data_IF_011815368528
#
_entry.id   IF_011815368528
#
_cell.length_a   1.000
_cell.length_b   1.000
_cell.length_c   1.000
_cell.angle_alpha   90.00
_cell.angle_beta   90.00
_cell.angle_gamma   90.00
#
_symmetry.space_group_name_H-M   'P 1'
#
loop_
_entity.id
_entity.type
_entity.pdbx_description
1 polymer ?
#
# COMPACT_ATOMS: atom_id res chain seq x y z
N UNK A 1 -20.04 46.59 4.73
CA UNK A 1 -19.74 46.14 5.73
C UNK A 1 -18.49 45.30 5.68
N UNK A 2 -17.02 45.79 6.53
CA UNK A 2 -16.09 45.14 6.73
C UNK A 2 -15.83 43.74 7.51
N UNK A 3 -16.06 42.85 6.93
CA UNK A 3 -15.92 41.63 7.84
C UNK A 3 -15.17 41.50 8.55
N UNK A 4 -14.77 41.71 10.12
CA UNK A 4 -14.05 41.26 10.98
C UNK A 4 -13.00 39.97 10.39
N UNK A 5 -11.89 40.25 10.37
CA UNK A 5 -10.98 38.98 9.86
C UNK A 5 -10.98 38.12 11.90
N UNK A 6 -12.14 37.40 12.03
CA UNK A 6 -11.71 36.64 13.18
C UNK A 6 -10.25 36.20 13.09
N UNK A 7 -9.17 36.27 13.87
CA UNK A 7 -8.09 35.92 14.11
C UNK A 7 -7.76 34.58 15.15
N UNK A 8 -8.57 33.45 13.98
CA UNK A 8 -8.75 32.26 15.18
C UNK A 8 -7.38 31.42 15.07
N UNK A 9 -7.06 31.19 15.84
CA UNK A 9 -6.03 30.49 15.95
C UNK A 9 -5.76 29.03 15.26
N UNK A 10 -4.71 29.03 15.02
CA UNK A 10 -4.70 27.58 13.99
C UNK A 10 -4.17 26.88 14.95
N UNK A 11 -4.51 25.19 15.03
CA UNK A 11 -4.44 24.54 15.43
C UNK A 11 -3.36 23.34 14.30
N UNK A 12 -2.20 22.75 15.16
CA UNK A 12 -1.77 21.80 14.64
C UNK A 12 -1.99 20.24 14.82
N UNK A 13 -2.32 19.40 13.40
CA UNK A 13 -2.70 17.68 13.59
C UNK A 13 -2.60 17.50 12.22
N UNK A 14 -2.68 16.16 12.70
CA UNK A 14 -1.99 14.86 11.60
C UNK A 14 -3.80 14.93 10.98
N UNK A 15 -3.55 14.53 9.59
CA UNK A 15 -4.32 14.20 8.33
C UNK A 15 -4.93 12.63 8.67
N UNK A 16 -6.01 12.25 9.36
CA UNK A 16 -6.42 10.67 9.27
C UNK A 16 -6.71 10.14 7.74
N UNK A 17 -6.86 10.93 6.84
CA UNK A 17 -7.45 10.13 5.44
C UNK A 17 -6.40 9.01 4.98
N UNK A 18 -5.36 8.85 5.11
CA UNK A 18 -4.63 7.48 4.85
C UNK A 18 -3.16 7.66 5.70
N UNK A 19 -2.55 6.20 5.41
CA UNK A 19 -1.47 6.34 6.19
C UNK A 19 -0.07 7.07 5.93
N UNK A 20 -0.74 8.13 5.42
CA UNK A 20 0.91 8.99 5.51
C UNK A 20 0.54 10.26 6.29
N UNK A 21 -0.43 10.35 6.98
CA UNK A 21 -0.59 11.64 8.43
C UNK A 21 -0.31 12.74 7.87
N UNK A 22 -0.20 13.37 7.10
CA UNK A 22 0.30 14.56 6.27
C UNK A 22 -0.14 15.69 8.15
N UNK A 23 1.15 16.69 7.87
CA UNK A 23 0.32 17.43 8.84
C UNK A 23 -0.54 18.40 8.52
N UNK A 24 -1.23 18.69 9.15
CA UNK A 24 -2.25 20.04 9.13
C UNK A 24 -2.96 21.08 10.27
N UNK A 25 -2.32 22.34 9.46
CA UNK A 25 -3.33 23.02 10.85
C UNK A 25 -5.10 23.47 10.19
N UNK A 26 -5.70 23.46 11.22
CA UNK A 26 -7.25 23.80 10.90
C UNK A 26 -7.42 24.94 11.95
N UNK A 27 -8.54 25.76 11.80
CA UNK A 27 -9.30 26.36 12.70
C UNK A 27 -10.56 26.13 12.57
N UNK A 28 -10.94 25.73 14.37
CA UNK A 28 -11.84 25.76 14.64
C UNK A 28 -13.53 26.54 14.92
N UNK A 29 -14.80 26.67 14.18
CA UNK A 29 -15.68 27.83 14.67
C UNK A 29 -15.40 28.10 16.24
N UNK A 30 -16.05 28.96 16.95
CA UNK A 30 -16.19 29.67 18.10
C UNK A 30 -16.52 28.75 19.45
N UNK A 31 -17.77 27.35 18.90
CA UNK A 31 -17.81 26.54 19.98
C UNK A 31 -16.61 25.20 20.16
N UNK A 32 -15.82 25.19 19.20
CA UNK A 32 -14.39 23.79 19.12
C UNK A 32 -15.42 22.99 18.22
N UNK A 33 -16.67 22.47 17.84
CA UNK A 33 -17.27 21.69 17.56
C UNK A 33 -17.02 21.08 16.14
N UNK A 34 -16.65 22.47 15.13
CA UNK A 34 -16.88 22.20 13.02
C UNK A 34 -15.03 23.15 13.04
N UNK A 35 -14.40 22.21 12.01
CA UNK A 35 -13.57 22.62 11.21
C UNK A 35 -13.79 23.62 10.06
N UNK A 36 -13.75 24.92 9.86
CA UNK A 36 -14.04 26.15 9.52
C UNK A 36 -13.29 26.27 8.16
N UNK A 37 -11.22 25.87 8.48
CA UNK A 37 -10.55 26.22 7.58
C UNK A 37 -9.50 24.97 7.57
N UNK A 38 -8.94 24.70 7.10
CA UNK A 38 -7.88 23.72 6.19
C UNK A 38 -6.91 23.80 5.82
N UNK A 39 -5.58 24.00 6.49
CA UNK A 39 -4.34 24.22 5.69
C UNK A 39 -3.18 23.34 6.13
N UNK A 40 -2.14 23.04 4.88
CA UNK A 40 -1.33 22.06 5.12
C UNK A 40 0.12 22.68 6.47
N UNK A 41 0.60 21.74 7.40
CA UNK A 41 1.46 22.24 8.53
C UNK A 41 3.08 22.70 7.27
N UNK A 42 3.42 23.71 7.37
CA UNK A 42 4.72 23.64 6.84
C UNK A 42 5.81 23.31 7.73
N UNK A 43 5.52 23.02 9.11
CA UNK A 43 6.50 22.98 9.92
C UNK A 43 6.49 21.31 9.88
N UNK A 44 5.40 20.73 9.40
CA UNK A 44 5.43 19.10 9.26
C UNK A 44 6.49 19.07 8.36
N UNK A 45 7.71 17.50 8.76
CA UNK A 45 8.98 17.42 8.45
C UNK A 45 9.16 16.88 6.91
N UNK A 46 7.72 15.85 6.65
CA UNK A 46 7.73 15.17 5.50
C UNK A 46 6.79 15.41 4.17
N UNK A 47 5.97 16.23 5.05
CA UNK A 47 4.45 17.21 4.05
C UNK A 47 4.91 18.49 4.08
N UNK A 48 5.52 19.61 4.80
CA UNK A 48 6.12 20.74 4.67
C UNK A 48 5.19 21.02 3.75
N UNK A 49 3.75 21.72 4.28
CA UNK A 49 2.65 22.41 3.76
C UNK A 49 1.69 21.86 2.80
N UNK A 50 2.20 20.31 2.29
CA UNK A 50 1.47 20.02 1.30
C UNK A 50 0.40 19.64 1.56
N UNK A 51 -0.60 19.61 1.09
CA UNK A 51 -2.22 19.25 0.90
C UNK A 51 -2.67 18.38 -0.52
N UNK A 52 -3.13 17.27 -0.22
CA UNK A 52 -3.71 16.78 -0.98
C UNK A 52 -4.93 17.17 -1.33
N UNK A 53 -6.03 16.45 -2.48
CA UNK A 53 -7.11 17.15 -2.50
C UNK A 53 -8.01 16.65 -1.36
N UNK A 54 -8.00 15.27 -1.09
CA UNK A 54 -8.67 14.84 0.17
C UNK A 54 -8.64 15.32 1.74
N UNK A 55 -7.42 15.85 1.94
CA UNK A 55 -7.09 16.51 3.36
C UNK A 55 -7.51 17.96 3.16
N UNK A 56 -7.28 18.51 1.74
CA UNK A 56 -7.85 19.80 1.46
C UNK A 56 -9.71 19.93 2.09
N UNK A 57 -9.90 19.10 2.01
CA UNK A 57 -11.92 18.97 2.45
C UNK A 57 -11.70 18.02 3.31
N UNK A 58 -11.10 18.27 4.90
CA UNK A 58 -10.89 17.40 5.74
C UNK A 58 -12.31 18.07 6.44
N UNK A 59 -12.72 19.33 6.74
CA UNK A 59 -13.95 19.93 7.26
C UNK A 59 -15.37 18.92 6.79
N UNK A 60 -15.09 19.09 5.23
CA UNK A 60 -16.19 19.10 4.64
C UNK A 60 -16.76 16.92 5.24
N UNK A 61 -15.30 16.22 5.46
CA UNK A 61 -15.88 14.72 6.22
C UNK A 61 -16.25 15.16 7.67
N UNK A 62 -15.81 16.27 8.20
CA UNK A 62 -15.63 15.97 9.45
C UNK A 62 -17.21 16.60 10.56
N UNK A 63 -17.61 17.31 9.44
CA UNK A 63 -18.64 18.23 10.06
C UNK A 63 -19.98 17.54 9.29
N UNK A 64 -20.01 16.59 8.31
CA UNK A 64 -20.92 16.12 8.09
C UNK A 64 -21.89 16.13 9.02
N UNK A 65 -23.38 16.64 8.80
CA UNK A 65 -24.69 16.56 9.56
C UNK A 65 -25.09 15.18 9.65
N UNK A 66 -25.00 14.16 8.65
CA UNK A 66 -25.20 12.68 8.90
C UNK A 66 -24.28 11.79 9.61
N UNK A 67 -23.29 12.16 10.24
CA UNK A 67 -22.02 11.12 10.66
C UNK A 67 -22.87 10.75 11.98
N UNK A 68 -22.34 9.08 12.06
CA UNK A 68 -23.20 8.78 12.87
C UNK A 68 -21.99 9.02 14.55
N UNK A 69 -22.71 9.86 15.57
CA UNK A 69 -22.47 10.07 16.58
C UNK A 69 -22.50 9.31 18.12
N UNK A 70 -23.50 8.37 17.32
CA UNK A 70 -23.85 7.42 18.96
C UNK A 70 -23.48 5.51 18.26
N UNK A 71 -23.56 5.09 18.86
CA UNK A 71 -23.44 3.55 18.51
C UNK A 71 -24.89 3.04 18.11
N UNK A 72 -25.76 2.11 17.01
CA UNK A 72 -26.51 1.97 16.82
C UNK A 72 -27.01 0.35 16.83
N UNK A 73 -28.39 0.60 17.25
CA UNK A 73 -28.64 -1.12 17.63
C UNK A 73 -30.07 -1.78 16.47
N UNK A 74 -29.44 -2.57 15.87
CA UNK A 74 -30.91 -2.99 14.96
C UNK A 74 -32.27 -3.24 15.17
N UNK A 75 -33.26 -2.86 15.01
CA UNK A 75 -34.39 -2.77 15.73
C UNK A 75 -35.11 -3.94 15.05
N UNK A 76 -36.52 -4.31 15.30
CA UNK A 76 -37.08 -5.71 14.64
C UNK A 76 -37.66 -4.79 13.05
N UNK A 77 -38.10 -3.73 13.10
CA UNK A 77 -38.49 -3.28 11.95
C UNK A 77 -37.48 -3.09 10.68
N UNK A 78 -36.21 -3.54 10.84
CA UNK A 78 -35.02 -3.42 10.45
C UNK A 78 -34.19 -1.77 10.10
N UNK A 79 -34.80 -1.12 10.97
CA UNK A 79 -33.83 -0.20 11.04
C UNK A 79 -32.92 0.16 12.22
N UNK A 80 -32.55 1.44 12.61
CA UNK A 80 -31.61 1.39 13.85
C UNK A 80 -31.87 2.61 14.85
N UNK A 81 -31.52 1.79 15.91
CA UNK A 81 -32.36 2.72 17.16
C UNK A 81 -31.01 2.99 18.15
N UNK A 82 -30.50 4.40 18.23
CA UNK A 82 -29.14 4.67 18.81
C UNK A 82 -29.30 4.53 20.22
N UNK A 83 -27.93 3.84 20.97
CA UNK A 83 -27.92 3.18 22.07
C UNK A 83 -26.70 3.91 23.11
N UNK A 84 -26.53 4.46 24.23
CA UNK A 84 -25.14 4.29 24.72
C UNK A 84 -24.31 3.41 24.63
N UNK A 85 -23.13 4.29 24.88
CA UNK A 85 -22.02 3.35 24.69
C UNK A 85 -21.75 2.26 25.75
N UNK A 86 -22.27 2.25 27.16
CA UNK A 86 -22.26 1.00 27.90
C UNK A 86 -23.21 0.00 27.45
N UNK A 87 -24.14 0.42 27.38
CA UNK A 87 -25.15 -0.60 26.39
C UNK A 87 -24.39 -1.58 25.29
N UNK A 88 -23.88 -0.70 24.33
CA UNK A 88 -23.23 -1.49 23.24
C UNK A 88 -21.97 -2.41 23.51
N UNK A 89 -21.35 -1.51 24.46
CA UNK A 89 -19.84 -2.60 24.69
C UNK A 89 -20.23 -3.82 25.48
N UNK A 90 -21.62 -3.73 26.66
CA UNK A 90 -21.61 -4.92 27.26
C UNK A 90 -22.33 -6.37 26.34
N UNK A 91 -23.58 -5.71 25.51
CA UNK A 91 -23.82 -6.53 24.68
C UNK A 91 -23.19 -7.17 23.72
N UNK A 92 -22.36 -6.59 22.86
CA UNK A 92 -20.78 -6.82 22.26
C UNK A 92 -20.45 -7.83 22.68
N UNK A 93 -19.52 -7.74 24.35
CA UNK A 93 -18.62 -8.72 25.44
C UNK A 93 -19.71 -9.45 25.13
N UNK A 94 -20.58 -9.41 25.71
CA UNK A 94 -21.67 -10.55 26.39
C UNK A 94 -21.67 -11.60 24.62
N UNK A 95 -21.90 -11.26 23.52
CA UNK A 95 -21.97 -12.50 23.01
C UNK A 95 -20.81 -12.68 22.20
N UNK A 96 -19.29 -11.85 22.01
CA UNK A 96 -18.52 -12.50 22.09
C UNK A 96 -17.48 -13.55 22.66
N UNK A 97 -18.01 -12.82 24.48
CA UNK A 97 -17.56 -13.80 25.39
C UNK A 97 -18.00 -15.70 25.00
N UNK A 98 -19.46 -15.68 24.76
CA UNK A 98 -20.18 -16.73 24.63
C UNK A 98 -19.93 -17.60 23.55
N UNK A 99 -19.51 -16.52 22.50
CA UNK A 99 -19.10 -17.36 21.24
C UNK A 99 -18.13 -18.03 21.83
N UNK A 100 -16.75 -17.48 22.30
CA UNK A 100 -15.32 -17.66 23.15
C UNK A 100 -15.30 -18.79 23.80
N UNK A 101 -16.68 -18.86 24.91
CA UNK A 101 -16.41 -19.66 25.85
C UNK A 101 -17.03 -21.18 25.49
N UNK A 102 -18.02 -21.29 24.68
CA UNK A 102 -18.84 -22.51 24.01
C UNK A 102 -18.18 -22.88 22.64
N UNK A 103 -17.42 -22.30 21.91
CA UNK A 103 -16.96 -22.62 20.52
C UNK A 103 -15.71 -22.66 20.41
N UNK A 104 -14.72 -21.53 21.38
CA UNK A 104 -13.31 -21.22 21.12
C UNK A 104 -12.87 -19.96 20.71
N UNK A 105 -12.11 -19.26 20.99
CA UNK A 105 -11.65 -17.93 20.02
C UNK A 105 -11.59 -18.20 19.01
N UNK A 106 -10.46 -19.35 18.49
CA UNK A 106 -10.68 -19.24 17.21
C UNK A 106 -11.76 -19.09 15.98
N UNK A 107 -12.66 -19.70 16.54
CA UNK A 107 -14.44 -19.09 15.69
C UNK A 107 -14.24 -17.50 15.71
N UNK A 108 -13.92 -16.54 16.45
CA UNK A 108 -14.00 -15.02 16.28
C UNK A 108 -13.32 -14.58 15.33
N UNK A 109 -13.74 -14.38 14.06
CA UNK A 109 -12.88 -13.73 13.10
C UNK A 109 -12.36 -11.88 13.36
N UNK A 110 -11.50 -11.70 13.27
CA UNK A 110 -10.71 -9.95 13.32
C UNK A 110 -11.10 -9.45 11.99
N UNK A 111 -11.60 -8.98 11.28
CA UNK A 111 -11.36 -7.76 10.10
C UNK A 111 -11.39 -6.70 10.07
N UNK A 112 -10.66 -6.10 10.33
CA UNK A 112 -9.71 -4.69 10.64
C UNK A 112 -9.15 -3.92 9.62
N UNK A 113 -8.57 -3.03 9.85
CA UNK A 113 -7.49 -3.02 9.02
C UNK A 113 -7.61 -0.71 8.43
N UNK A 114 -6.56 -0.82 7.96
CA UNK A 114 -6.29 0.62 8.11
C UNK A 114 -6.43 0.88 6.66
N UNK A 115 -6.46 1.99 5.80
CA UNK A 115 -6.47 2.69 4.65
C UNK A 115 -6.52 3.87 5.11
N UNK A 116 -6.77 4.02 6.72
CA UNK A 116 -7.21 5.59 7.44
C UNK A 116 -6.00 5.49 8.11
N UNK A 117 -5.23 6.42 8.32
CA UNK A 117 -3.86 6.96 8.99
C UNK A 117 -3.95 7.25 10.77
N UNK A 118 -5.57 6.52 10.90
CA UNK A 118 -5.83 6.86 12.80
C UNK A 118 -5.58 4.94 13.56
N UNK A 119 -4.34 4.75 13.07
CA UNK A 119 -3.93 3.65 14.02
C UNK A 119 -3.91 3.36 15.38
N UNK A 120 -4.02 4.71 15.47
CA UNK A 120 -4.39 4.36 17.28
C UNK A 120 -5.26 3.65 18.20
N UNK A 121 -6.64 3.47 18.03
CA UNK A 121 -7.33 2.68 17.53
C UNK A 121 -7.33 1.65 17.65
N UNK A 122 -6.12 0.60 16.20
CA UNK A 122 -5.64 -0.24 15.87
C UNK A 122 -5.12 -0.82 17.40
N UNK A 123 -4.01 -0.10 18.05
CA UNK A 123 -3.63 -1.04 19.03
C UNK A 123 -4.29 -1.19 20.36
N UNK A 124 -5.64 -1.20 20.40
CA UNK A 124 -6.18 -1.45 21.39
C UNK A 124 -7.05 -2.90 20.86
N UNK A 125 -7.44 -3.06 19.44
CA UNK A 125 -7.19 -4.12 18.78
C UNK A 125 -6.72 -5.57 19.22
N UNK A 126 -5.29 -5.43 19.52
CA UNK A 126 -4.73 -6.20 19.69
C UNK A 126 -4.99 -6.89 20.84
N UNK A 127 -5.46 -6.03 21.98
CA UNK A 127 -5.47 -6.47 23.34
C UNK A 127 -7.11 -7.03 23.92
N UNK A 128 -8.12 -6.52 22.54
CA UNK A 128 -9.42 -7.22 22.25
C UNK A 128 -9.14 -8.95 21.82
N UNK A 129 -8.44 -9.14 20.89
CA UNK A 129 -7.82 -9.61 20.11
C UNK A 129 -7.56 -11.26 21.15
N UNK A 130 -6.17 -10.68 21.57
CA UNK A 130 -5.61 -11.19 23.00
C UNK A 130 -6.55 -12.19 24.15
N UNK A 131 -7.66 -10.81 24.81
CA UNK A 131 -8.71 -11.71 25.43
C UNK A 131 -9.82 -12.30 24.81
N UNK A 132 -10.60 -12.28 23.52
CA UNK A 132 -10.96 -13.44 23.17
C UNK A 132 -10.81 -14.39 22.90
N UNK A 133 -9.17 -14.92 22.90
CA UNK A 133 -8.46 -16.08 22.00
C UNK A 133 -8.51 -16.21 20.78
N UNK A 134 -8.87 -14.87 20.03
CA UNK A 134 -9.00 -14.64 18.59
C UNK A 134 -7.74 -15.20 17.79
N UNK A 135 -7.50 -16.06 16.47
CA UNK A 135 -6.62 -16.47 16.11
C UNK A 135 -6.34 -16.19 14.56
N UNK A 136 -7.63 -15.93 14.14
CA UNK A 136 -7.59 -15.33 12.43
C UNK A 136 -7.86 -14.16 12.79
N UNK A 137 -7.44 -13.19 11.65
CA UNK A 137 -7.61 -11.85 11.22
C UNK A 137 -7.67 -11.70 9.74
N UNK A 138 -7.86 -10.38 9.23
CA UNK A 138 -7.83 -9.91 7.83
C UNK A 138 -7.82 -8.65 7.92
N UNK A 139 -7.93 -7.84 6.47
CA UNK A 139 -8.32 -6.54 6.52
C UNK A 139 -7.73 -6.64 4.59
N UNK A 140 -8.31 -5.20 4.35
CA UNK A 140 -8.03 -5.00 2.47
C UNK A 140 -6.92 -5.59 2.23
N UNK A 141 -5.36 -5.31 2.80
CA UNK A 141 -4.38 -5.79 2.21
C UNK A 141 -4.06 -7.14 2.26
N UNK A 142 -4.91 -8.24 2.60
CA UNK A 142 -5.17 -9.43 2.10
C UNK A 142 -5.48 -9.93 0.53
N UNK A 143 -6.25 -8.49 0.00
CA UNK A 143 -6.38 -8.63 -1.21
C UNK A 143 -5.43 -7.66 -2.13
N UNK A 144 -5.20 -7.11 -1.87
CA UNK A 144 -4.73 -5.83 -2.59
C UNK A 144 -2.93 -6.37 -2.57
N UNK A 145 -2.10 -6.66 -1.37
CA UNK A 145 -0.65 -6.52 -0.82
C UNK A 145 -0.12 -7.97 -1.07
N UNK A 146 -0.78 -8.71 -0.62
CA UNK A 146 -0.66 -10.32 -0.73
C UNK A 146 0.72 -10.60 -1.32
N UNK A 147 1.05 -10.63 -2.49
CA UNK A 147 1.57 -11.10 -3.00
C UNK A 147 3.12 -9.96 -3.33
N UNK A 148 2.85 -8.49 -3.22
CA UNK A 148 4.26 -8.11 -2.56
C UNK A 148 4.70 -8.18 -1.10
N UNK A 149 3.80 -8.43 -0.36
CA UNK A 149 4.05 -8.85 1.28
C UNK A 149 4.86 -9.74 0.81
N UNK A 150 4.49 -11.02 0.05
CA UNK A 150 5.49 -12.32 -0.09
C UNK A 150 6.79 -12.57 -0.59
N UNK A 151 7.03 -11.67 -1.41
CA UNK A 151 7.94 -11.09 -2.06
C UNK A 151 9.00 -10.15 -1.21
N UNK A 152 8.58 -9.29 -1.02
CA UNK A 152 9.45 -8.41 0.03
C UNK A 152 9.99 -8.73 1.25
N UNK A 153 8.92 -9.53 1.72
CA UNK A 153 9.59 -10.47 3.20
C UNK A 153 10.66 -11.46 2.76
N UNK A 154 10.72 -12.02 1.43
CA UNK A 154 11.79 -12.79 1.04
C UNK A 154 13.05 -12.69 0.75
N UNK A 155 12.87 -11.45 -0.24
CA UNK A 155 14.19 -10.99 -0.53
C UNK A 155 14.52 -9.52 0.02
N UNK A 156 14.09 -9.03 0.84
CA UNK A 156 14.17 -7.89 1.99
C UNK A 156 14.01 -7.67 3.07
N UNK A 157 13.11 -8.76 3.41
CA UNK A 157 13.19 -8.84 5.23
C UNK A 157 12.11 -8.19 5.65
N UNK A 158 11.22 -7.36 4.73
CA UNK A 158 10.10 -7.02 4.79
C UNK A 158 9.67 -5.84 3.78
N UNK A 159 8.67 -5.16 4.07
CA UNK A 159 7.59 -4.36 3.19
C UNK A 159 9.07 -3.03 2.82
N UNK A 160 9.18 -2.72 1.78
CA UNK A 160 9.96 -1.84 1.10
C UNK A 160 9.19 -0.59 1.05
N UNK A 161 9.90 0.66 1.47
CA UNK A 161 9.56 1.89 0.86
C UNK A 161 10.78 2.45 -0.41
N UNK A 162 10.46 3.65 -0.80
CA UNK A 162 11.05 4.20 -1.64
C UNK A 162 11.62 5.28 -1.44
N UNK A 163 13.18 6.24 -1.79
CA UNK A 163 13.10 7.31 -1.85
C UNK A 163 13.12 8.21 -3.28
N UNK A 164 12.22 8.66 -3.03
CA UNK A 164 11.27 9.43 -4.72
C UNK A 164 12.56 10.62 -4.40
N UNK A 165 12.51 11.69 -3.26
CA UNK A 165 12.96 12.68 -3.47
C UNK A 165 14.50 13.23 -3.88
N UNK A 166 15.61 11.70 -3.36
CA UNK A 166 16.73 11.68 -4.10
C UNK A 166 17.50 11.16 -5.17
N UNK A 167 16.34 10.34 -6.08
CA UNK A 167 16.23 9.39 -6.78
C UNK A 167 16.55 9.53 -8.09
N UNK A 168 17.91 9.81 -8.90
CA UNK A 168 17.65 9.69 -10.52
C UNK A 168 16.60 8.97 -11.20
N UNK A 169 16.39 7.94 -10.93
CA UNK A 169 15.31 7.33 -11.87
C UNK A 169 14.01 6.95 -10.79
N UNK A 170 12.67 7.27 -11.43
CA UNK A 170 11.82 6.82 -10.78
C UNK A 170 10.95 6.45 -11.69
N UNK A 171 10.71 4.99 -11.34
CA UNK A 171 9.43 4.12 -11.95
C UNK A 171 7.93 3.77 -11.10
N UNK A 172 7.04 3.95 -11.87
CA UNK A 172 6.09 3.87 -11.08
C UNK A 172 4.83 2.52 -11.66
N UNK A 173 4.83 1.40 -11.31
CA UNK A 173 4.03 0.38 -12.03
C UNK A 173 2.65 -0.14 -11.30
N UNK A 174 1.70 -0.06 -12.43
CA UNK A 174 0.32 0.20 -11.97
C UNK A 174 -0.23 1.55 -11.19
N UNK A 175 0.43 2.44 -10.88
CA UNK A 175 -0.19 3.55 -10.31
C UNK A 175 0.50 4.99 -11.00
N UNK A 176 -0.90 5.49 -10.41
CA UNK A 176 -0.74 7.20 -11.07
C UNK A 176 -1.01 7.96 -9.90
N UNK A 177 0.14 8.54 -9.02
CA UNK A 177 0.46 8.94 -7.98
C UNK A 177 -0.17 10.83 -8.32
N UNK A 178 -0.34 11.20 -9.27
CA UNK A 178 -1.02 12.69 -9.47
C UNK A 178 -2.27 12.54 -8.76
N UNK A 179 -2.84 11.54 -9.02
CA UNK A 179 -3.99 11.00 -8.53
C UNK A 179 -4.57 10.41 -7.41
N UNK A 180 -3.49 9.36 -7.57
CA UNK A 180 -3.93 8.50 -5.57
C UNK A 180 -2.86 8.91 -4.78
N UNK A 181 -1.52 9.23 -4.42
CA UNK A 181 -1.04 9.95 -3.93
C UNK A 181 -0.07 8.86 -3.38
N UNK A 182 0.36 8.18 -2.52
CA UNK A 182 0.92 6.84 -1.84
C UNK A 182 2.14 7.95 -1.47
N UNK A 183 2.70 8.55 -1.36
CA UNK A 183 4.15 9.13 -0.53
C UNK A 183 3.87 11.16 -0.46
N UNK A 184 4.49 11.24 0.43
CA UNK A 184 4.64 12.63 0.88
C UNK A 184 4.65 13.60 0.17
N UNK A 185 4.14 15.02 -0.43
CA UNK A 185 4.27 15.90 -1.37
C UNK A 185 4.20 14.86 -2.54
N UNK A 186 3.09 14.04 -3.01
CA UNK A 186 3.20 13.43 -4.08
C UNK A 186 3.40 14.29 -5.65
N UNK A 187 2.47 15.74 -5.99
CA UNK A 187 2.48 15.67 -7.07
C UNK A 187 3.46 16.97 -7.57
N UNK A 188 3.83 17.77 -6.06
CA UNK A 188 5.18 18.42 -5.88
C UNK A 188 6.85 17.32 -6.20
N UNK A 189 6.21 16.71 -6.10
CA UNK A 189 7.96 15.69 -6.25
C UNK A 189 7.98 15.52 -8.29
N UNK A 190 6.22 14.65 -8.17
CA UNK A 190 6.49 14.71 -9.77
C UNK A 190 6.63 15.89 -10.68
N UNK A 191 6.30 16.80 -10.42
CA UNK A 191 6.47 18.12 -11.06
C UNK A 191 7.59 18.35 -10.76
N UNK A 192 8.57 18.01 -9.90
CA UNK A 192 9.67 18.39 -9.64
C UNK A 192 10.86 17.57 -10.99
N UNK A 193 10.19 16.39 -10.19
CA UNK A 193 11.05 15.27 -11.24
C UNK A 193 10.73 15.49 -12.80
N UNK A 194 9.73 15.81 -13.25
CA UNK A 194 9.30 15.96 -14.99
C UNK A 194 10.34 17.37 -15.48
N UNK A 195 10.66 18.36 -14.52
CA UNK A 195 11.66 19.63 -14.91
C UNK A 195 13.20 19.66 -14.61
N UNK A 196 13.67 18.15 -14.21
CA UNK A 196 15.06 17.83 -13.99
C UNK A 196 15.71 17.23 -15.02
N UNK A 197 16.28 17.62 -15.81
CA UNK A 197 16.96 17.21 -16.76
C UNK A 197 18.02 16.21 -16.67
N UNK A 198 18.36 15.80 -15.34
CA UNK A 198 19.14 15.02 -14.25
C UNK A 198 18.13 13.74 -13.80
N UNK A 199 17.07 13.88 -14.21
CA UNK A 199 16.12 12.81 -13.51
C UNK A 199 15.06 12.55 -14.35
N UNK A 200 15.15 10.93 -14.28
CA UNK A 200 14.18 10.39 -15.29
C UNK A 200 12.75 9.56 -14.84
N UNK A 201 11.88 10.21 -15.15
CA UNK A 201 10.46 9.47 -14.65
C UNK A 201 10.15 8.21 -15.62
N UNK A 202 9.31 7.37 -15.10
CA UNK A 202 8.96 6.37 -16.16
C UNK A 202 7.96 5.80 -15.53
N UNK A 203 6.71 5.42 -16.52
CA UNK A 203 5.50 4.70 -15.71
C UNK A 203 4.98 3.76 -16.53
N UNK A 204 4.78 2.59 -15.98
CA UNK A 204 4.07 1.53 -16.55
C UNK A 204 2.21 1.39 -15.93
N UNK A 205 2.11 1.81 -17.32
CA UNK A 205 0.65 1.81 -17.34
C UNK A 205 -0.87 2.05 -18.45
N UNK A 206 -1.27 0.67 -18.63
CA UNK A 206 -2.24 0.79 -20.01
C UNK A 206 -2.81 2.52 -20.27
N UNK A 207 -3.11 3.02 -18.98
CA UNK A 207 -3.27 4.10 -19.51
C UNK A 207 -1.99 5.21 -19.62
N UNK A 208 -2.59 6.19 -20.59
CA UNK A 208 -1.88 7.33 -20.67
C UNK A 208 -2.38 8.31 -19.11
N UNK A 209 -2.29 8.16 -18.52
CA UNK A 209 -2.40 8.88 -17.10
C UNK A 209 -1.88 10.31 -17.02
N UNK A 210 -2.43 11.26 -15.96
CA UNK A 210 -1.71 12.31 -15.48
C UNK A 210 -0.39 12.16 -14.90
N UNK A 211 -0.10 11.14 -14.61
CA UNK A 211 1.51 10.87 -14.45
C UNK A 211 2.48 10.50 -15.62
N UNK A 212 1.49 9.51 -16.36
CA UNK A 212 2.11 9.11 -17.41
C UNK A 212 2.09 10.50 -18.63
N UNK A 213 1.54 11.75 -18.45
CA UNK A 213 1.72 13.02 -18.91
C UNK A 213 2.63 13.43 -18.59
N UNK A 214 3.50 13.43 -17.62
CA UNK A 214 4.60 14.54 -17.03
C UNK A 214 5.56 13.26 -17.22
N UNK A 215 5.77 11.84 -17.37
CA UNK A 215 6.64 11.10 -17.23
C UNK A 215 7.85 11.49 -18.74
N UNK A 216 9.42 10.88 -18.92
CA UNK A 216 9.81 10.98 -19.94
C UNK A 216 9.94 9.79 -20.67
N UNK A 217 9.41 8.44 -19.71
CA UNK A 217 8.70 7.12 -20.88
C UNK A 217 7.92 6.89 -20.16
N UNK A 218 6.82 6.43 -20.86
CA UNK A 218 5.35 5.94 -20.57
C UNK A 218 5.79 4.44 -21.17
N UNK A 219 5.50 3.33 -20.87
CA UNK A 219 5.36 2.05 -21.22
C UNK A 219 4.05 1.39 -21.13
N UNK A 220 3.09 1.83 -22.23
CA UNK A 220 1.50 1.16 -22.34
C UNK A 220 1.72 -0.30 -22.39
N UNK A 221 1.48 -0.73 -21.51
CA UNK A 221 1.76 -1.96 -20.99
C UNK A 221 0.15 -2.55 -21.55
N UNK A 222 -0.46 -4.05 -22.37
CA UNK A 222 -1.28 -4.64 -22.13
C UNK A 222 -1.80 -5.01 -20.14
N UNK A 223 -3.17 -4.55 -21.29
CA UNK A 223 -4.01 -4.84 -19.20
C UNK A 223 -3.24 -6.97 -19.01
N UNK A 224 -2.91 -7.26 -17.74
CA UNK A 224 -2.52 -8.31 -17.20
C UNK A 224 -1.30 -8.93 -17.47
N UNK A 225 -0.38 -7.68 -18.48
CA UNK A 225 0.95 -8.37 -19.22
C UNK A 225 2.41 -7.58 -18.68
N UNK A 226 1.77 -6.99 -17.47
CA UNK A 226 2.88 -6.33 -17.05
C UNK A 226 3.90 -8.06 -16.66
N UNK A 227 3.81 -8.89 -16.27
CA UNK A 227 4.70 -9.76 -15.79
C UNK A 227 5.54 -10.11 -17.57
N UNK A 228 4.99 -9.63 -18.50
CA UNK A 228 5.85 -9.97 -20.02
C UNK A 228 6.73 -8.91 -19.87
N UNK A 229 6.61 -7.13 -19.32
CA UNK A 229 7.11 -6.27 -19.80
C UNK A 229 8.55 -6.36 -18.93
N UNK A 230 8.27 -6.48 -17.61
CA UNK A 230 9.29 -6.67 -16.48
C UNK A 230 10.36 -7.93 -17.17
N UNK A 231 9.85 -9.35 -17.40
CA UNK A 231 10.89 -10.29 -17.58
C UNK A 231 11.63 -9.79 -18.85
N UNK A 232 10.80 -9.13 -20.04
CA UNK A 232 11.78 -8.18 -20.96
C UNK A 232 12.58 -7.42 -20.76
N UNK A 233 12.82 -6.60 -19.90
CA UNK A 233 13.33 -5.30 -18.61
C UNK A 233 14.37 -6.49 -18.08
N UNK A 234 13.84 -7.58 -17.20
CA UNK A 234 15.10 -8.30 -16.33
C UNK A 234 15.71 -9.19 -17.34
N UNK A 235 15.76 -9.70 -18.47
CA UNK A 235 16.03 -10.46 -18.98
C UNK A 235 17.09 -9.72 -20.00
N UNK A 236 16.53 -8.06 -20.45
CA UNK A 236 18.23 -7.15 -21.11
C UNK A 236 19.05 -6.90 -20.42
N UNK A 237 18.90 -6.84 -18.69
CA UNK A 237 19.71 -6.72 -18.04
C UNK A 237 20.74 -7.28 -17.68
N UNK A 238 20.30 -8.65 -17.96
CA UNK A 238 21.35 -9.84 -18.14
C UNK A 238 22.03 -10.51 -19.17
N UNK A 239 21.28 -10.43 -20.18
CA UNK A 239 21.78 -10.26 -21.39
C UNK A 239 22.61 -9.61 -22.16
N UNK A 240 22.67 -8.02 -21.55
CA UNK A 240 23.41 -7.30 -21.87
C UNK A 240 24.56 -6.88 -20.94
N UNK A 241 24.83 -7.74 -19.73
CA UNK A 241 25.57 -8.02 -18.88
C UNK A 241 25.75 -6.31 -17.68
N UNK A 242 24.33 -6.04 -17.72
CA UNK A 242 24.20 -4.53 -16.87
C UNK A 242 24.09 -4.97 -15.44
N UNK A 243 24.01 -5.99 -14.55
CA UNK A 243 24.16 -6.09 -13.89
C UNK A 243 25.47 -5.68 -12.65
N UNK A 244 25.19 -5.13 -11.67
CA UNK A 244 26.38 -5.30 -10.51
C UNK A 244 26.88 -6.59 -9.96
N UNK A 245 27.29 -7.22 -10.28
CA UNK A 245 28.23 -8.46 -10.36
C UNK A 245 29.45 -8.15 -8.81
N UNK A 246 29.51 -7.26 -8.41
CA UNK A 246 30.02 -6.64 -7.24
C UNK A 246 29.05 -6.76 -6.09
N UNK A 247 28.64 -6.03 -5.99
CA UNK A 247 26.97 -5.66 -5.63
C UNK A 247 26.18 -6.66 -5.16
N UNK A 248 26.11 -7.82 -6.18
CA UNK A 248 25.29 -9.12 -6.29
C UNK A 248 25.85 -10.06 -5.29
N UNK A 249 26.63 -10.35 -5.40
CA UNK A 249 28.04 -10.87 -4.90
C UNK A 249 28.54 -10.64 -3.48
N UNK A 250 28.33 -9.37 -3.20
CA UNK A 250 28.69 -9.31 -1.33
C UNK A 250 27.04 -8.72 -0.19
N UNK A 251 25.91 -8.94 -1.43
CA UNK A 251 24.75 -8.52 -0.69
C UNK A 251 23.54 -9.12 -1.01
N UNK A 252 23.80 -10.22 -1.94
CA UNK A 252 22.71 -11.00 -2.28
C UNK A 252 23.09 -12.70 -2.35
N UNK A 253 21.89 -13.43 -2.45
CA UNK A 253 22.39 -14.89 -2.21
C UNK A 253 21.45 -15.24 -3.51
N UNK A 254 21.36 -16.14 -4.30
CA UNK A 254 20.29 -16.67 -5.43
C UNK A 254 20.33 -16.00 -6.86
N UNK A 255 21.48 -15.01 -6.83
CA UNK A 255 21.56 -14.23 -8.04
C UNK A 255 21.77 -14.95 -9.42
N UNK A 256 22.45 -16.21 -9.29
CA UNK A 256 23.05 -16.89 -10.46
C UNK A 256 21.93 -17.89 -10.71
N UNK A 257 21.02 -18.13 -10.10
CA UNK A 257 19.42 -18.51 -10.24
C UNK A 257 18.83 -18.02 -11.95
N UNK A 258 18.53 -16.40 -11.13
CA UNK A 258 18.28 -15.32 -11.47
C UNK A 258 18.65 -15.13 -13.33
N UNK A 259 20.32 -15.26 -12.91
CA UNK A 259 21.15 -15.13 -14.43
C UNK A 259 20.64 -16.36 -15.28
N UNK A 260 21.16 -17.25 -14.76
CA UNK A 260 20.74 -18.58 -15.64
C UNK A 260 19.80 -18.76 -16.04
N UNK A 261 18.50 -18.14 -15.46
CA UNK A 261 16.90 -17.99 -16.30
C UNK A 261 16.87 -17.20 -16.99
N UNK A 262 17.13 -15.80 -16.85
CA UNK A 262 17.15 -14.84 -18.07
C UNK A 262 17.87 -14.63 -18.88
N UNK A 263 19.11 -15.26 -19.06
CA UNK A 263 19.92 -15.41 -20.18
C UNK A 263 19.02 -15.74 -21.43
N UNK A 264 18.60 -16.96 -21.28
CA UNK A 264 17.57 -17.63 -22.19
C UNK A 264 15.73 -17.12 -22.48
N UNK A 265 15.81 -15.95 -21.85
CA UNK A 265 14.50 -15.40 -22.02
C UNK A 265 14.31 -14.62 -23.44
N UNK A 266 13.33 -15.07 -24.06
CA UNK A 266 13.04 -14.05 -25.62
C UNK A 266 12.88 -12.99 -25.14
N UNK A 267 13.06 -11.48 -25.41
CA UNK A 267 12.83 -10.50 -25.70
C UNK A 267 11.72 -9.96 -26.38
N UNK A 268 11.46 -10.49 -27.65
CA UNK A 268 11.25 -10.24 -28.81
C UNK A 268 9.44 -10.44 -28.74
N UNK A 269 9.70 -12.25 -28.09
CA UNK A 269 8.42 -12.69 -27.27
C UNK A 269 8.08 -11.65 -26.12
N UNK A 270 8.33 -11.55 -25.29
CA UNK A 270 7.95 -10.52 -24.13
C UNK A 270 7.63 -9.07 -24.85
N UNK A 271 8.00 -8.50 -25.88
CA UNK A 271 7.28 -7.18 -26.65
C UNK A 271 6.05 -7.59 -27.26
N UNK A 272 6.24 -9.03 -27.70
CA UNK A 272 4.72 -9.17 -28.44
C UNK A 272 3.37 -9.40 -27.60
N UNK A 273 4.11 -9.95 -26.18
CA UNK A 273 2.74 -10.29 -25.11
C UNK A 273 2.71 -9.21 -24.33
N UNK A 274 3.47 -8.33 -24.30
CA UNK A 274 3.28 -7.50 -23.19
C UNK A 274 2.84 -5.86 -24.15
N UNK A 275 2.91 -5.61 -25.70
CA UNK A 275 2.33 -5.18 -26.30
C UNK A 275 3.20 -4.44 -26.41
N UNK A 276 4.54 -3.91 -25.51
CA UNK A 276 5.09 -2.79 -25.74
C UNK A 276 6.88 -2.97 -26.66
N UNK A 277 6.70 -2.04 -27.59
CA UNK A 277 7.91 -2.02 -28.34
C UNK A 277 8.93 -2.48 -27.94
N UNK A 278 9.75 -3.55 -28.60
CA UNK A 278 10.93 -3.77 -27.87
C UNK A 278 12.07 -2.97 -27.64
N UNK A 279 12.56 -1.51 -28.76
CA UNK A 279 13.21 -0.77 -28.19
C UNK A 279 13.35 -0.31 -27.60
N UNK A 280 12.15 -0.41 -27.09
CA UNK A 280 11.52 0.82 -25.73
C UNK A 280 12.10 -0.30 -24.55
N UNK A 281 11.61 -1.42 -24.28
CA UNK A 281 11.94 -1.96 -23.29
C UNK A 281 13.52 -2.38 -22.78
N UNK A 282 14.14 -2.35 -23.94
CA UNK A 282 15.80 -2.44 -23.87
C UNK A 282 16.54 -0.86 -23.59
N UNK A 283 15.84 0.42 -23.88
CA UNK A 283 16.09 1.07 -23.58
C UNK A 283 15.60 1.51 -21.84
N UNK A 284 14.46 1.59 -21.94
CA UNK A 284 14.26 1.60 -20.19
C UNK A 284 15.06 0.79 -19.46
N UNK A 285 15.15 -0.57 -19.80
CA UNK A 285 15.90 -0.81 -18.89
C UNK A 285 17.71 -1.10 -18.62
N UNK A 286 18.07 -0.06 -20.07
CA UNK A 286 19.41 0.30 -19.71
C UNK A 286 19.52 1.35 -19.06
N UNK A 287 18.26 1.59 -18.80
CA UNK A 287 18.42 3.45 -18.06
C UNK A 287 18.28 3.26 -16.89
N UNK A 288 17.61 2.18 -16.04
CA UNK A 288 17.18 1.64 -14.54
C UNK A 288 18.34 1.33 -14.54
N UNK A 289 19.40 0.51 -15.27
CA UNK A 289 20.73 -0.48 -14.80
C UNK A 289 21.67 -0.01 -14.45
N UNK A 290 22.07 1.52 -15.57
CA UNK A 290 22.97 2.46 -15.38
C UNK A 290 22.65 3.91 -14.59
N UNK A 291 21.99 4.03 -13.91
CA UNK A 291 21.11 4.67 -12.71
C UNK A 291 21.82 4.93 -11.65
N UNK A 292 22.66 5.83 -11.10
CA UNK A 292 23.12 5.76 -9.67
C UNK A 292 22.26 5.55 -8.57
N UNK A 293 20.83 5.53 -9.10
CA UNK A 293 19.76 5.49 -7.54
C UNK A 293 18.51 5.59 -8.77
N UNK A 294 17.56 4.11 -7.74
CA UNK A 294 16.35 3.95 -8.53
C UNK A 294 15.24 3.50 -7.43
N UNK A 295 14.27 4.30 -7.56
CA UNK A 295 13.18 4.67 -6.45
C UNK A 295 11.92 3.71 -7.41
N UNK A 296 11.32 2.64 -6.88
CA UNK A 296 9.63 2.57 -7.19
C UNK A 296 8.94 1.95 -6.75
N UNK A 297 7.57 2.25 -7.08
CA UNK A 297 6.72 2.55 -6.60
C UNK A 297 5.41 1.47 -7.33
N UNK A 298 4.96 0.23 -6.97
CA UNK A 298 4.33 -0.70 -7.22
C UNK A 298 3.31 -0.26 -7.06
N UNK A 299 1.74 -0.31 -7.00
CA UNK A 299 0.36 -0.29 -6.74
C UNK A 299 -0.20 -1.07 -7.39
N UNK A 300 -2.08 -0.94 -6.67
CA UNK A 300 -2.97 -1.75 -7.40
C UNK A 300 -3.30 -2.06 -8.84
N UNK A 301 -3.11 -1.20 -9.97
CA UNK A 301 -2.81 -1.45 -11.13
C UNK A 301 -2.33 -2.88 -11.04
N UNK A 302 -1.29 -3.28 -10.81
CA UNK A 302 -0.67 -4.34 -10.51
C UNK A 302 -0.82 -4.97 -10.00
N UNK A 303 -1.06 -5.03 -8.79
CA UNK A 303 -1.31 -5.93 -7.68
C UNK A 303 -2.56 -6.77 -7.28
N UNK A 304 -3.46 -6.37 -7.71
CA UNK A 304 -5.34 -6.86 -8.39
C UNK A 304 -5.33 -7.80 -9.87
N UNK A 305 -4.13 -7.60 -10.32
CA UNK A 305 -3.74 -8.69 -11.75
C UNK A 305 -3.63 -10.22 -10.84
N UNK A 306 -3.94 -11.66 -12.00
CA UNK A 306 -3.03 -12.62 -11.70
C UNK A 306 -2.33 -13.17 -11.31
N UNK A 307 -1.00 -12.06 -11.91
CA UNK A 307 0.54 -12.58 -11.95
C UNK A 307 1.05 -11.51 -10.57
N UNK A 308 0.27 -10.73 -9.85
CA UNK A 308 0.25 -10.05 -9.17
C UNK A 308 1.82 -10.13 -8.58
N UNK A 309 2.02 -11.67 -7.58
CA UNK A 309 3.25 -12.19 -7.22
C UNK A 309 4.60 -12.07 -8.29
N UNK A 310 4.37 -12.29 -9.11
CA UNK A 310 5.59 -12.22 -9.97
C UNK A 310 5.84 -10.89 -10.84
N UNK A 311 4.57 -10.24 -10.85
CA UNK A 311 5.17 -8.64 -11.20
C UNK A 311 6.18 -8.32 -10.18
N UNK A 312 5.72 -8.73 -8.67
CA UNK A 312 6.27 -7.96 -7.63
C UNK A 312 7.76 -8.23 -7.60
N UNK A 313 8.07 -9.66 -7.76
CA UNK A 313 9.38 -9.71 -8.16
C UNK A 313 10.05 -9.53 -8.97
N UNK A 314 9.40 -9.27 -10.23
CA UNK A 314 10.16 -9.07 -11.46
C UNK A 314 10.46 -7.52 -11.43
N UNK A 315 9.77 -6.82 -11.03
CA UNK A 315 9.76 -5.23 -10.70
C UNK A 315 11.24 -5.08 -9.95
N UNK A 316 11.14 -5.78 -8.26
CA UNK A 316 12.47 -5.36 -8.02
C UNK A 316 13.36 -6.36 -8.56
N UNK A 317 13.46 -6.55 -9.30
CA UNK A 317 15.03 -7.91 -10.11
C UNK A 317 15.12 -6.18 -10.54
N UNK A 318 14.38 -5.52 -11.18
CA UNK A 318 14.84 -4.47 -12.84
C UNK A 318 15.48 -3.51 -11.68
N UNK A 319 15.35 -3.00 -10.48
CA UNK A 319 16.63 -2.26 -9.69
C UNK A 319 17.79 -2.93 -8.77
N UNK A 320 17.44 -4.12 -7.91
CA UNK A 320 18.25 -5.20 -7.29
C UNK A 320 19.14 -5.28 -8.11
N UNK A 321 19.42 -6.13 -9.41
CA UNK A 321 20.21 -6.48 -9.81
C UNK A 321 21.28 -5.33 -10.47
N UNK A 322 21.19 -4.17 -10.35
CA UNK A 322 21.92 -2.72 -10.68
C UNK A 322 22.46 -2.05 -9.11
N UNK A 323 22.22 -3.16 -7.81
CA UNK A 323 22.57 -2.37 -6.67
C UNK A 323 21.99 -1.66 -6.23
N UNK A 324 20.72 -1.53 -6.31
CA UNK A 324 20.16 0.33 -6.30
C UNK A 324 18.98 -0.61 -4.73
N UNK A 325 19.68 -0.83 -3.46
CA UNK A 325 18.90 -1.02 -2.13
C UNK A 325 19.70 -0.01 -1.31
N UNK A 326 18.95 0.40 -0.01
CA UNK A 326 19.57 0.70 1.07
C UNK A 326 20.53 2.01 0.85
N UNK A 327 20.21 2.51 -0.19
CA UNK A 327 21.17 3.91 -0.62
C UNK A 327 20.63 4.78 -0.34
N UNK A 328 21.00 6.49 -0.56
CA UNK A 328 19.76 7.02 -0.78
C UNK A 328 19.22 7.48 -2.39
N UNK A 329 18.02 7.86 -2.49
CA UNK A 329 17.52 7.78 -3.64
C UNK A 329 16.85 6.20 -4.24
N UNK A 330 16.78 5.44 -3.59
CA UNK A 330 16.96 3.77 -3.76
C UNK A 330 15.29 3.04 -2.83
N UNK A 331 15.36 1.33 -2.85
CA UNK A 331 14.21 1.62 -1.87
C UNK A 331 15.03 1.16 -0.48
N UNK A 332 14.47 0.80 0.24
CA UNK A 332 14.98 0.67 1.61
C UNK A 332 13.42 0.08 2.61
N UNK A 333 14.06 -1.63 3.61
CA UNK A 333 13.42 -1.72 4.16
C UNK A 333 12.86 -0.82 5.27
N UNK A 334 11.69 -0.36 5.86
CA UNK A 334 11.27 0.69 6.60
C UNK A 334 10.97 -0.74 7.89
N UNK A 335 12.25 -0.16 9.64
CA UNK A 335 11.77 -0.87 11.08
C UNK A 335 10.85 0.12 11.70
N UNK A 336 9.33 -0.05 11.32
CA UNK A 336 8.49 0.49 11.84
C UNK A 336 7.99 -0.35 13.12
N UNK A 337 6.37 0.97 13.04
CA UNK A 337 5.82 0.24 14.42
C UNK A 337 4.69 -0.99 13.79
N UNK A 338 5.31 -1.76 13.00
CA UNK A 338 4.96 -3.16 12.28
C UNK A 338 5.52 -3.47 11.00
N UNK A 339 6.34 -4.29 11.24
CA UNK A 339 6.69 -4.99 10.16
C UNK A 339 5.85 -5.58 9.03
N UNK A 340 5.53 -5.35 8.15
CA UNK A 340 4.28 -6.01 7.49
C UNK A 340 5.61 -6.43 6.17
N UNK A 341 4.54 -7.79 5.67
CA UNK A 341 5.50 -8.43 4.45
C UNK A 341 6.49 -9.59 5.72
N UNK A 342 6.46 -9.16 6.47
CA UNK A 342 8.17 -10.44 7.80
C UNK A 342 6.95 -11.22 8.61
N UNK A 343 5.63 -11.38 8.37
CA UNK A 343 4.89 -12.39 9.78
C UNK A 343 5.58 -13.28 9.70
N UNK A 344 4.64 -14.59 10.40
CA UNK A 344 5.13 -15.63 10.42
C UNK A 344 4.39 -16.49 9.33
N UNK A 345 5.12 -17.52 8.93
CA UNK A 345 4.92 -18.04 7.35
C UNK A 345 4.66 -19.47 8.08
N UNK A 346 3.23 -19.76 7.37
CA UNK A 346 2.36 -21.60 7.79
C UNK A 346 0.94 -21.65 8.11
N UNK A 347 0.94 -20.61 8.31
CA UNK A 347 -1.02 -20.47 9.02
C UNK A 347 -1.77 -20.69 8.00
N UNK A 348 -2.80 -21.40 8.63
CA UNK A 348 -3.68 -21.76 7.16
C UNK A 348 -4.85 -21.06 7.50
N UNK A 349 -5.95 -20.68 7.04
CA UNK A 349 -7.29 -20.98 7.42
C UNK A 349 -7.74 -22.25 7.38
N UNK A 350 -8.95 -22.05 8.36
CA UNK A 350 -9.88 -23.19 9.41
C UNK A 350 -10.51 -24.15 8.39
N UNK A 351 -11.15 -23.77 7.57
CA UNK A 351 -11.97 -24.38 6.72
C UNK A 351 -11.25 -25.44 5.09
N UNK A 352 -11.15 -23.62 4.33
CA UNK A 352 -10.54 -23.63 3.16
C UNK A 352 -9.33 -24.26 3.11
N UNK A 353 -8.45 -23.90 4.24
CA UNK A 353 -7.20 -25.03 4.27
C UNK A 353 -6.30 -22.78 3.33
N UNK A 354 -6.90 -21.81 3.00
CA UNK A 354 -6.18 -21.10 2.39
C UNK A 354 -4.77 -20.68 2.98
N UNK A 355 -3.57 -20.14 2.44
CA UNK A 355 -2.42 -19.68 3.23
C UNK A 355 -2.57 -18.19 3.82
N UNK A 356 -2.28 -18.09 4.73
CA UNK A 356 -2.17 -16.78 5.79
C UNK A 356 -0.72 -16.01 5.05
N UNK A 357 -0.69 -15.34 4.75
CA UNK A 357 0.47 -14.05 4.08
C UNK A 357 0.49 -13.04 5.25
N UNK A 358 1.66 -12.72 5.74
CA UNK A 358 1.81 -11.67 7.08
C UNK A 358 1.10 -11.54 7.56
N UNK A 359 0.13 -12.94 8.09
CA UNK A 359 -1.10 -12.89 9.51
C UNK A 359 -2.19 -12.43 8.62
N UNK A 360 -2.67 -12.99 7.56
CA UNK A 360 -3.73 -12.29 6.96
C UNK A 360 -4.38 -13.51 6.47
N UNK A 361 -5.64 -13.60 6.76
CA UNK A 361 -6.44 -14.64 5.96
C UNK A 361 -6.87 -14.30 4.80
N UNK A 362 -6.34 -15.17 3.39
CA UNK A 362 -6.83 -14.37 2.37
C UNK A 362 -8.51 -13.91 1.87
N UNK A 363 -8.74 -12.44 1.64
CA UNK A 363 -9.77 -12.08 1.89
C UNK A 363 -10.82 -12.33 0.78
N UNK A 364 -10.65 -12.84 -0.09
CA UNK A 364 -11.44 -13.64 -0.92
C UNK A 364 -12.20 -14.81 -0.77
N UNK A 365 -11.05 -15.72 0.11
CA UNK A 365 -12.29 -16.67 1.01
C UNK A 365 -13.08 -16.60 2.32
N UNK A 366 -12.94 -15.75 2.77
CA UNK A 366 -13.50 -15.26 3.91
C UNK A 366 -15.34 -15.38 3.70
N UNK A 367 -15.88 -15.43 2.80
CA UNK A 367 -16.82 -15.65 3.33
C UNK A 367 -17.58 -16.95 2.68
N UNK A 368 -16.40 -18.02 2.26
CA UNK A 368 -16.60 -19.38 2.43
C UNK A 368 -16.10 -19.70 3.39
N UNK A 369 -15.48 -19.10 4.23
CA UNK A 369 -14.67 -19.50 5.81
C UNK A 369 -15.75 -19.61 6.51
N UNK A 370 -16.85 -18.22 6.33
CA UNK A 370 -18.18 -18.16 7.05
C UNK A 370 -19.41 -19.03 7.41
N UNK A 371 -19.09 -19.22 5.48
CA UNK A 371 -20.93 -19.43 5.00
C UNK A 371 -20.95 -21.23 5.07
N UNK A 372 -19.84 -21.74 5.57
CA UNK A 372 -19.50 -23.52 5.33
C UNK A 372 -20.00 -24.13 5.98
N UNK A 373 -20.87 -25.49 5.95
CA UNK A 373 -21.30 -26.40 7.05
C UNK A 373 -19.91 -27.20 7.71
N UNK A 374 -19.17 -26.75 8.67
CA UNK A 374 -18.11 -27.12 8.69
C UNK A 374 -18.43 -26.60 10.61
N UNK A 375 -17.45 -27.38 10.87
CA UNK A 375 -17.45 -27.05 12.63
C UNK A 375 -16.16 -26.16 12.75
N UNK A 376 -15.44 -25.87 11.65
CA UNK A 376 -14.25 -24.51 12.14
C UNK A 376 -14.67 -23.57 11.58
N UNK A 377 -15.96 -23.36 11.11
CA UNK A 377 -16.54 -21.92 10.47
C UNK A 377 -16.26 -20.89 11.47
N UNK A 378 -16.07 -19.42 10.93
CA UNK A 378 -16.09 -18.35 11.65
C UNK A 378 -17.51 -18.11 12.16
N UNK A 379 -18.09 -17.97 13.54
CA UNK A 379 -19.10 -17.80 13.98
C UNK A 379 -19.49 -16.12 14.43
N UNK A 380 -18.27 -15.70 14.19
CA UNK A 380 -18.40 -14.33 14.44
C UNK A 380 -17.09 -13.45 14.05
N UNK A 381 -18.01 -12.10 13.52
CA UNK A 381 -16.53 -11.19 12.79
C UNK A 381 -16.83 -9.81 13.37
#
# INVERSE_FOLDING_TARGET
>A
MATEKSSREWKSTACILCTLNCGVKVQLNEAGTEIVRTKGDEDHPASQGYLCNKASRLNFYQNRADRLLTPMKRNSAGGYDPIDWNTAISDIASKLGNIRDEHGGDKIFYYGGGGQGNHLPGAYSGATQATLDMRYRSNALAQEKTGEFWVAGRMAGGFNHADFEHAEVVMFVGKNPWQSHGFHRARAEIREMSKDPNRTLIVLDPKRTQTADLADIHLPVKVGRDAWLLAGMVATIIQERLQDDVWLNEHSTGFEAVVETFQHIDITDCAEKSGVDEALIRSTARTIAKAKSVAVLEDLGTQMNRHSTLVSYLQRLTWMLSGNFAKPGTAYTCNGLGNVGAGPEGGKSPVLGGRIISGLVPANIIPDEVMADHPNHYRAM
#
